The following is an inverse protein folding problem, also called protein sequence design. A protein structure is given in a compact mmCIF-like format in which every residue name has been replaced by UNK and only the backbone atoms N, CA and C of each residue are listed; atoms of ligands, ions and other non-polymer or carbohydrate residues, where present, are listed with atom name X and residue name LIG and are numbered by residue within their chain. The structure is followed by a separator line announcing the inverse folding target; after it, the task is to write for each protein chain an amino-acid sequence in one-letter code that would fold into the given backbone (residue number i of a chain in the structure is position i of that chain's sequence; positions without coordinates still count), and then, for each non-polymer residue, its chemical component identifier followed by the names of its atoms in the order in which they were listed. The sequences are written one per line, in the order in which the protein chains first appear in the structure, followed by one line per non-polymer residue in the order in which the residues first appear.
data_IF_338890965457
#
_entry.id   IF_338890965457
#
_cell.length_a   1.000
_cell.length_b   1.000
_cell.length_c   1.000
_cell.angle_alpha   90.00
_cell.angle_beta   90.00
_cell.angle_gamma   90.00
#
_symmetry.space_group_name_H-M   'P 1'
#
loop_
_entity.id
_entity.type
_entity.pdbx_description
1 polymer ?
#
# COMPACT_ATOMS: atom_id res chain seq x y z
N UNK A 1 -7.04 -12.51 21.33
CA UNK A 1 -7.37 -12.32 19.85
C UNK A 1 -7.39 -11.12 19.22
N UNK A 2 -7.04 -10.69 17.84
CA UNK A 2 -7.13 -9.88 17.59
C UNK A 2 -8.63 -9.53 16.45
N UNK A 3 -9.08 -8.68 16.36
CA UNK A 3 -10.50 -8.42 15.94
C UNK A 3 -10.56 -7.18 14.77
N UNK A 4 -10.58 -7.48 13.40
CA UNK A 4 -10.67 -6.05 12.70
C UNK A 4 -12.23 -5.15 12.48
N UNK A 5 -12.13 -4.52 13.63
CA UNK A 5 -13.67 -3.48 13.71
C UNK A 5 -13.17 -2.51 13.09
N UNK A 6 -14.64 -1.81 12.80
CA UNK A 6 -14.65 -0.63 12.36
C UNK A 6 -14.73 0.78 13.16
N UNK A 7 -13.90 1.40 12.94
CA UNK A 7 -13.85 3.05 13.45
C UNK A 7 -14.53 3.73 12.83
N UNK A 8 -15.32 4.76 13.70
CA UNK A 8 -16.57 5.79 12.48
C UNK A 8 -15.14 6.69 11.82
N UNK A 9 -14.44 7.00 12.38
CA UNK A 9 -13.16 8.08 11.88
C UNK A 9 -12.11 7.55 11.44
N UNK A 10 -11.99 6.13 11.73
CA UNK A 10 -10.31 5.78 10.92
C UNK A 10 -10.65 4.60 9.94
N UNK A 11 -11.53 4.16 9.94
CA UNK A 11 -11.94 3.25 9.03
C UNK A 11 -11.83 1.34 9.70
N UNK A 12 -11.24 0.73 9.03
CA UNK A 12 -11.12 -0.70 9.55
C UNK A 12 -9.66 -0.39 10.30
N UNK A 13 -9.91 -1.10 11.36
CA UNK A 13 -8.75 -0.87 12.93
C UNK A 13 -8.77 -2.58 13.47
N UNK A 14 -7.26 -2.76 13.72
CA UNK A 14 -6.89 -4.05 14.93
C UNK A 14 -7.60 -3.60 16.21
N UNK A 15 -8.41 -4.54 16.86
CA UNK A 15 -8.65 -4.04 18.34
C UNK A 15 -8.03 -5.44 18.96
N UNK A 16 -7.64 -5.49 19.83
CA UNK A 16 -6.85 -6.81 21.01
C UNK A 16 -7.95 -6.67 22.22
N UNK A 17 -8.55 -7.67 21.31
CA UNK A 17 -9.64 -8.77 22.58
C UNK A 17 -9.28 -9.92 23.51
N UNK A 18 -9.73 -10.09 24.58
CA UNK A 18 -9.80 -11.15 25.28
C UNK A 18 -11.23 -11.73 25.00
N UNK A 19 -11.74 -13.14 24.34
CA UNK A 19 -13.19 -13.98 24.00
C UNK A 19 -12.91 -15.18 24.82
N UNK A 20 -13.83 -15.18 25.10
CA UNK A 20 -14.31 -16.35 25.98
C UNK A 20 -15.70 -17.35 24.70
N UNK A 21 -15.14 -18.91 25.30
CA UNK A 21 -15.17 -19.98 23.91
C UNK A 21 -17.19 -20.47 24.86
N UNK A 22 -18.08 -20.01 24.27
CA UNK A 22 -18.85 -19.97 24.43
C UNK A 22 -19.48 -22.04 25.06
N UNK A 23 -20.05 -22.44 26.19
CA UNK A 23 -20.36 -23.79 26.28
C UNK A 23 -21.22 -24.01 25.51
N UNK A 24 -21.14 -25.51 24.53
CA UNK A 24 -22.13 -26.00 23.68
C UNK A 24 -22.32 -25.13 22.44
N UNK A 25 -21.73 -23.94 22.25
CA UNK A 25 -21.63 -23.16 20.88
C UNK A 25 -20.12 -23.17 20.30
N UNK A 26 -19.97 -22.78 18.54
CA UNK A 26 -18.79 -23.20 18.32
C UNK A 26 -18.31 -21.79 17.89
N UNK A 27 -18.54 -21.02 18.74
CA UNK A 27 -18.85 -19.07 18.60
C UNK A 27 -17.86 -18.48 19.71
N UNK A 28 -17.36 -17.60 19.77
CA UNK A 28 -17.35 -16.70 20.59
C UNK A 28 -17.15 -15.58 21.09
N UNK A 29 -17.55 -15.30 22.64
CA UNK A 29 -17.88 -13.70 22.84
C UNK A 29 -16.76 -13.32 23.09
N UNK A 30 -17.04 -11.69 22.94
CA UNK A 30 -15.94 -10.66 23.26
C UNK A 30 -16.30 -10.77 24.90
N UNK A 31 -15.17 -10.58 25.63
CA UNK A 31 -14.94 -10.08 27.16
C UNK A 31 -14.56 -8.86 27.10
N UNK A 32 -13.25 -8.76 26.86
CA UNK A 32 -12.84 -7.37 27.36
C UNK A 32 -11.59 -6.91 26.27
N UNK A 33 -12.33 -5.17 26.03
CA UNK A 33 -11.19 -5.02 24.76
C UNK A 33 -10.09 -4.29 25.86
N UNK A 34 -8.43 -5.13 25.10
CA UNK A 34 -7.32 -4.37 25.93
C UNK A 34 -7.07 -2.80 25.52
N UNK A 35 -7.88 -2.17 24.64
CA UNK A 35 -7.14 -0.88 23.87
C UNK A 35 -8.57 -0.23 24.42
N UNK A 36 -8.07 1.12 25.11
CA UNK A 36 -6.90 1.45 25.25
C UNK A 36 -6.39 1.34 26.32
N UNK A 37 -7.10 0.79 27.41
CA UNK A 37 -6.23 0.41 28.59
C UNK A 37 -6.95 -1.16 29.21
N UNK A 38 -5.89 -2.16 29.18
CA UNK A 38 -5.91 -3.68 29.74
C UNK A 38 -6.46 -3.52 31.55
N UNK A 39 -7.50 -4.17 31.66
CA UNK A 39 -7.89 -4.25 33.44
C UNK A 39 -6.20 -4.61 33.67
N UNK A 40 -6.34 -4.82 34.96
CA UNK A 40 -4.99 -4.62 36.25
C UNK A 40 -4.57 -6.52 36.10
N UNK A 41 -3.15 -6.68 35.90
CA UNK A 41 -2.34 -7.68 35.93
C UNK A 41 -3.53 -8.57 34.10
N UNK A 42 -3.70 -8.40 33.39
CA UNK A 42 -4.21 -9.32 31.90
C UNK A 42 -3.18 -8.88 30.96
N UNK A 43 -2.50 -7.65 30.98
CA UNK A 43 -0.97 -7.90 30.63
C UNK A 43 0.12 -8.45 30.54
N UNK A 44 0.26 -8.92 31.84
CA UNK A 44 1.54 -9.89 32.57
C UNK A 44 0.96 -11.18 32.17
N UNK A 45 -0.31 -11.53 31.30
CA UNK A 45 -0.86 -13.25 31.25
C UNK A 45 -0.33 -13.21 29.49
N UNK A 46 0.30 -11.76 28.58
CA UNK A 46 0.22 -11.69 27.89
C UNK A 46 1.46 -12.40 27.73
N UNK A 47 1.58 -12.85 26.13
CA UNK A 47 3.39 -12.85 25.34
C UNK A 47 3.73 -11.56 25.01
N UNK A 48 5.01 -11.32 24.80
CA UNK A 48 5.77 -10.72 24.24
C UNK A 48 5.35 -10.17 22.88
N UNK A 49 4.79 -10.91 22.02
CA UNK A 49 4.37 -10.93 20.80
C UNK A 49 3.01 -10.04 21.29
N UNK A 50 1.62 -10.50 21.57
CA UNK A 50 0.92 -9.99 22.35
C UNK A 50 0.80 -8.55 23.32
N UNK A 51 1.74 -8.06 23.88
CA UNK A 51 1.96 -6.99 24.35
C UNK A 51 2.51 -6.09 23.18
N UNK A 52 3.65 -6.12 22.73
CA UNK A 52 3.63 -5.19 21.67
C UNK A 52 2.93 -4.47 20.48
N UNK A 53 2.03 -5.88 20.07
CA UNK A 53 0.94 -5.58 19.42
C UNK A 53 0.00 -5.16 19.98
N UNK A 54 -0.33 -5.04 21.50
CA UNK A 54 -1.27 -4.54 22.23
C UNK A 54 -0.72 -3.12 22.36
N UNK A 55 0.75 -2.32 22.41
CA UNK A 55 0.92 -1.42 23.00
C UNK A 55 1.02 -0.85 21.12
N UNK A 56 1.15 -1.86 20.15
CA UNK A 56 1.09 -1.14 18.93
C UNK A 56 -0.50 -0.03 18.35
N UNK A 57 -1.86 -1.03 19.05
CA UNK A 57 -2.82 -0.49 18.73
C UNK A 57 -3.10 0.36 19.53
N UNK A 58 -3.04 0.93 20.81
CA UNK A 58 -3.18 1.25 21.86
C UNK A 58 -2.41 2.84 21.36
N UNK A 59 -1.53 2.85 20.49
CA UNK A 59 -0.63 3.66 19.98
C UNK A 59 -1.30 4.35 18.84
N UNK A 60 -2.64 4.17 18.82
CA UNK A 60 -3.60 4.98 17.35
C UNK A 60 -5.10 4.85 18.24
N UNK A 61 -5.42 5.09 19.63
CA UNK A 61 -6.23 4.96 20.06
C UNK A 61 -6.86 6.48 20.27
N UNK A 62 -7.85 7.00 19.82
CA UNK A 62 -8.43 8.48 19.92
C UNK A 62 -7.76 9.18 21.29
N UNK A 63 -7.21 8.57 22.51
CA UNK A 63 -7.17 9.41 23.52
C UNK A 63 -5.31 9.90 22.87
N UNK A 64 -4.94 8.81 22.08
CA UNK A 64 -3.42 8.83 22.09
C UNK A 64 -3.10 9.72 21.00
N UNK A 65 -4.39 9.85 19.82
CA UNK A 65 -4.41 10.28 18.41
C UNK A 65 -4.69 11.73 18.93
N UNK A 66 -5.45 12.43 20.18
CA UNK A 66 -5.51 13.41 20.51
C UNK A 66 -4.51 14.07 20.71
N UNK A 67 -3.91 13.63 21.86
CA UNK A 67 -2.13 13.68 22.42
C UNK A 67 -1.13 14.36 21.28
N UNK A 68 -1.00 13.53 20.12
CA UNK A 68 0.11 13.66 19.56
C UNK A 68 -0.61 14.72 18.65
N UNK A 69 -1.93 14.95 18.01
CA UNK A 69 -2.33 15.70 16.95
C UNK A 69 -3.80 16.35 17.15
N UNK A 70 -3.86 17.01 18.15
CA UNK A 70 -5.26 17.66 18.20
C UNK A 70 -4.15 18.89 18.93
N UNK A 71 -5.26 19.81 19.29
CA UNK A 71 -5.01 21.38 19.77
C UNK A 71 -6.33 21.52 20.47
N UNK A 72 -7.40 20.86 20.48
CA UNK A 72 -8.39 21.05 21.02
C UNK A 72 -8.53 20.98 22.92
N UNK A 73 -9.59 21.01 23.20
CA UNK A 73 -9.56 21.23 25.08
C UNK A 73 -9.81 19.89 25.16
N UNK A 74 -10.25 18.98 24.38
CA UNK A 74 -10.98 17.40 24.65
C UNK A 74 -10.68 16.29 23.31
N UNK A 75 -10.86 15.36 23.81
CA UNK A 75 -11.18 14.29 23.13
C UNK A 75 -12.38 14.19 22.29
N UNK A 76 -13.53 14.61 22.66
CA UNK A 76 -14.88 14.80 21.44
C UNK A 76 -14.56 15.65 21.16
N UNK A 77 -14.23 16.96 21.27
CA UNK A 77 -13.99 18.40 19.99
C UNK A 77 -13.11 17.55 19.12
N UNK A 78 -11.70 16.66 19.55
CA UNK A 78 -11.12 16.52 18.44
C UNK A 78 -11.52 15.73 17.33
N UNK A 79 -12.16 14.41 18.28
CA UNK A 79 -12.81 13.52 17.15
C UNK A 79 -14.28 14.26 16.09
N UNK A 80 -14.60 15.31 16.38
CA UNK A 80 -15.20 15.45 16.18
C UNK A 80 -15.32 16.91 14.89
N UNK A 81 -14.27 17.29 15.12
CA UNK A 81 -13.78 18.73 14.27
C UNK A 81 -12.21 18.16 13.36
N UNK A 82 -11.60 16.80 13.27
CA UNK A 82 -10.72 16.55 12.74
C UNK A 82 -11.11 15.84 11.25
N UNK A 83 -10.63 16.67 10.56
CA UNK A 83 -11.11 16.18 9.05
C UNK A 83 -10.53 16.88 7.71
N UNK A 84 -10.90 16.58 6.97
CA UNK A 84 -10.00 17.26 5.59
C UNK A 84 -8.72 17.34 5.51
N UNK A 85 -7.93 17.92 5.09
CA UNK A 85 -6.31 17.96 5.11
C UNK A 85 -5.72 17.37 5.94
N UNK A 86 -5.61 18.23 7.23
CA UNK A 86 -5.09 17.19 8.43
C UNK A 86 -5.10 15.98 8.69
N UNK A 87 -6.38 15.38 8.37
CA UNK A 87 -6.50 14.03 9.02
C UNK A 87 -5.85 13.32 7.68
N UNK A 88 -6.36 13.16 6.74
CA UNK A 88 -5.60 12.71 5.33
C UNK A 88 -3.72 13.11 4.98
N UNK A 89 -3.45 14.17 5.40
CA UNK A 89 -1.92 14.29 5.56
C UNK A 89 -1.44 13.66 6.80
N UNK A 90 -1.75 13.95 8.10
CA UNK A 90 -1.07 13.56 8.73
C UNK A 90 -1.78 12.24 9.81
N UNK A 91 -2.66 12.29 10.39
CA UNK A 91 -3.34 11.19 11.20
C UNK A 91 -3.68 10.08 10.58
N UNK A 92 -3.90 9.82 9.55
CA UNK A 92 -4.17 8.92 8.30
C UNK A 92 -2.93 8.48 8.55
N UNK A 93 -2.27 9.03 7.79
CA UNK A 93 -0.65 8.26 7.60
C UNK A 93 -0.29 7.64 8.58
N UNK A 94 -0.50 7.95 9.83
CA UNK A 94 0.30 7.74 10.78
C UNK A 94 -0.67 6.30 11.64
N UNK A 95 -1.72 6.45 11.79
CA UNK A 95 -2.43 5.28 11.63
C UNK A 95 -2.21 4.29 10.58
N UNK A 96 -2.00 4.36 9.50
CA UNK A 96 -1.54 2.74 7.78
C UNK A 96 -0.39 2.82 8.33
N UNK A 97 0.31 3.48 9.06
CA UNK A 97 1.87 2.91 9.32
C UNK A 97 1.95 1.96 10.68
N UNK A 98 0.88 2.53 11.78
CA UNK A 98 0.80 1.32 12.72
C UNK A 98 -0.17 0.07 12.57
N UNK A 99 -0.99 0.26 11.75
CA UNK A 99 -1.90 -0.86 11.48
C UNK A 99 -1.07 -1.49 10.22
N UNK A 100 -0.27 -1.68 9.83
CA UNK A 100 0.86 -2.18 8.75
C UNK A 100 2.00 -2.93 9.94
N UNK A 101 2.33 -2.05 10.75
CA UNK A 101 2.93 -2.87 11.64
C UNK A 101 2.86 -4.08 12.33
N UNK A 102 1.37 -3.71 12.89
CA UNK A 102 0.63 -4.43 13.79
C UNK A 102 0.49 -5.75 12.84
N UNK A 103 -0.31 -5.62 11.45
CA UNK A 103 -0.16 -6.44 10.55
C UNK A 103 1.10 -7.97 10.53
N UNK A 104 2.53 -6.62 10.46
CA UNK A 104 3.86 -7.75 10.95
C UNK A 104 3.79 -8.88 11.78
N UNK A 105 3.67 -8.35 13.02
CA UNK A 105 3.43 -8.91 13.99
C UNK A 105 2.61 -10.39 13.93
N UNK A 106 1.18 -9.58 13.63
CA UNK A 106 -0.12 -10.75 13.44
C UNK A 106 0.53 -11.96 12.68
N UNK A 107 0.82 -11.22 11.45
CA UNK A 107 1.67 -12.50 10.48
C UNK A 107 2.82 -13.32 10.77
N UNK A 108 3.66 -12.92 11.83
CA UNK A 108 5.10 -13.42 12.39
C UNK A 108 4.58 -14.51 12.94
N UNK A 109 3.59 -14.00 14.19
CA UNK A 109 3.49 -14.81 15.14
C UNK A 109 2.03 -15.54 15.19
N UNK A 110 1.65 -15.70 13.61
CA UNK A 110 0.10 -16.40 13.98
C UNK A 110 -0.89 -16.10 14.51
N UNK A 111 -0.99 -14.84 14.96
CA UNK A 111 -1.93 -14.21 15.79
C UNK A 111 -3.67 -14.24 15.19
N UNK A 112 -4.85 -15.25 15.46
CA UNK A 112 -5.65 -15.16 15.09
C UNK A 112 -6.30 -13.30 15.23
N UNK A 113 -6.81 -13.50 13.72
CA UNK A 113 -8.54 -12.46 13.65
C UNK A 113 -9.13 -12.40 12.85
N UNK A 114 -9.83 -11.58 13.59
CA UNK A 114 -11.69 -11.96 13.42
C UNK A 114 -11.92 -10.60 12.45
N UNK A 115 -12.95 -10.94 11.75
CA UNK A 115 -13.88 -9.59 11.20
C UNK A 115 -14.81 -9.61 11.90
N UNK A 116 -15.08 -8.24 12.42
CA UNK A 116 -16.12 -7.93 13.08
C UNK A 116 -17.57 -7.02 12.03
N UNK A 117 -18.49 -8.55 11.70
CA UNK A 117 -19.40 -8.15 10.72
C UNK A 117 -20.63 -6.30 11.76
N UNK A 118 -20.72 -6.15 10.79
CA UNK A 118 -21.75 -5.13 11.31
C UNK A 118 -22.78 -6.23 11.95
N UNK A 119 -23.39 -5.44 13.17
CA UNK A 119 -25.23 -5.95 13.79
C UNK A 119 -24.46 -7.31 14.55
N UNK A 120 -23.40 -7.97 14.92
CA UNK A 120 -22.91 -9.29 15.30
C UNK A 120 -21.69 -8.76 16.61
N UNK A 121 -22.15 -8.51 17.57
CA UNK A 121 -20.98 -8.93 18.99
C UNK A 121 -20.44 -10.40 18.83
N UNK A 122 -20.91 -11.47 18.85
CA UNK A 122 -20.05 -12.36 18.72
C UNK A 122 -19.46 -12.91 17.49
N UNK A 123 -18.48 -13.75 17.68
CA UNK A 123 -17.15 -14.02 16.61
C UNK A 123 -17.39 -15.37 16.04
N UNK A 124 -17.81 -15.82 15.26
CA UNK A 124 -18.08 -17.05 14.79
C UNK A 124 -16.60 -17.87 13.52
N UNK A 125 -16.30 -18.86 14.08
CA UNK A 125 -15.39 -19.54 13.50
C UNK A 125 -15.16 -18.82 11.64
N UNK A 126 -16.15 -18.70 10.37
CA UNK A 126 -16.10 -18.33 9.68
C UNK A 126 -16.04 -16.50 9.47
N UNK A 127 -15.71 -16.10 10.68
CA UNK A 127 -15.02 -14.38 10.77
C UNK A 127 -13.47 -14.66 10.54
N UNK A 128 -13.08 -15.96 11.00
CA UNK A 128 -11.44 -15.76 11.26
C UNK A 128 -11.12 -15.51 9.42
N UNK A 129 -10.19 -14.67 9.45
CA UNK A 129 -9.64 -13.74 8.60
C UNK A 129 -7.91 -14.60 8.25
N UNK A 130 -8.00 -15.14 6.62
CA UNK A 130 -6.66 -15.54 6.53
C UNK A 130 -5.53 -14.47 6.24
N UNK A 131 -4.25 -14.32 7.00
CA UNK A 131 -3.22 -13.46 6.66
C UNK A 131 -2.14 -14.11 5.75
N UNK A 132 -2.19 -12.95 4.84
CA UNK A 132 -1.32 -13.65 3.85
C UNK A 132 0.42 -13.20 3.88
N UNK A 133 0.88 -14.23 4.40
CA UNK A 133 2.32 -13.89 4.65
C UNK A 133 3.36 -13.94 3.35
N UNK A 134 2.90 -13.89 2.35
CA UNK A 134 3.60 -13.36 1.18
C UNK A 134 2.76 -12.16 0.27
N UNK A 135 3.34 -10.81 0.25
CA UNK A 135 3.00 -9.84 -0.53
C UNK A 135 3.01 -10.15 -2.39
N UNK A 136 1.87 -9.75 -2.98
CA UNK A 136 2.08 -9.97 -4.19
C UNK A 136 2.35 -8.66 -4.66
N UNK A 137 2.43 -8.76 -6.12
CA UNK A 137 3.15 -7.10 -7.11
C UNK A 137 1.61 -7.31 -7.86
N UNK A 138 1.26 -6.01 -8.24
CA UNK A 138 0.45 -5.87 -9.59
C UNK A 138 0.68 -6.21 -10.90
N UNK A 139 0.35 -6.90 -12.08
CA UNK A 139 1.01 -6.84 -12.62
C UNK A 139 -0.13 -5.71 -13.43
N UNK A 140 0.59 -4.90 -14.16
CA UNK A 140 -0.17 -3.62 -15.08
C UNK A 140 -0.36 -3.99 -16.98
N UNK A 141 -1.32 -4.32 -17.11
CA UNK A 141 -1.49 -4.69 -18.65
C UNK A 141 -1.81 -3.48 -19.11
N UNK A 142 -1.38 -3.58 -20.26
CA UNK A 142 -1.58 -1.83 -21.61
C UNK A 142 -2.05 -2.54 -22.80
N UNK A 143 -3.00 -2.05 -23.53
CA UNK A 143 -3.18 -2.18 -24.30
C UNK A 143 -3.52 -1.26 -25.37
N UNK A 144 -2.72 -0.62 -26.50
CA UNK A 144 -2.73 -0.02 -27.17
C UNK A 144 -3.74 -0.17 -28.75
N UNK A 145 -4.79 0.30 -28.44
CA UNK A 145 -5.81 0.77 -29.63
C UNK A 145 -5.30 1.78 -30.88
N UNK A 146 -6.02 1.93 -32.08
CA UNK A 146 -5.89 3.05 -32.62
C UNK A 146 -6.57 4.37 -32.50
N UNK A 147 -7.34 4.42 -31.87
CA UNK A 147 -8.84 5.20 -30.82
C UNK A 147 -8.82 5.39 -29.46
N UNK A 148 -7.99 4.21 -28.58
CA UNK A 148 -8.19 4.50 -27.37
C UNK A 148 -6.86 3.62 -26.88
N UNK A 149 -6.45 3.73 -25.80
CA UNK A 149 -5.23 2.64 -25.24
C UNK A 149 -6.28 2.39 -23.70
N UNK A 150 -5.68 1.30 -23.38
CA UNK A 150 -6.36 0.35 -21.84
C UNK A 150 -5.25 0.08 -20.91
N UNK A 151 -5.81 0.56 -20.00
CA UNK A 151 -4.72 -0.01 -18.68
C UNK A 151 -5.80 -0.72 -17.64
N UNK A 152 -4.90 -1.86 -16.57
CA UNK A 152 -5.52 -2.86 -15.75
C UNK A 152 -4.61 -3.46 -15.17
N UNK A 153 -4.93 -2.83 -13.58
CA UNK A 153 -3.98 -4.01 -12.69
C UNK A 153 -4.55 -4.68 -12.32
N UNK A 154 -4.00 -5.91 -12.60
CA UNK A 154 -4.21 -7.17 -12.47
C UNK A 154 -3.33 -7.91 -10.97
N UNK A 155 -4.31 -8.57 -9.80
CA UNK A 155 -3.52 -8.99 -8.59
C UNK A 155 -3.49 -10.70 -8.68
N UNK A 156 -2.32 -11.25 -8.32
CA UNK A 156 -2.37 -12.84 -8.89
C UNK A 156 -2.11 -13.01 -7.22
N UNK A 157 -3.12 -14.68 -6.75
CA UNK A 157 -2.71 -14.66 -5.28
C UNK A 157 -3.06 -16.51 -5.48
N UNK A 158 -1.75 -17.07 -5.19
CA UNK A 158 -1.39 -18.43 -5.62
C UNK A 158 -1.76 -19.35 -7.01
N UNK A 159 -1.41 -18.28 -7.42
CA UNK A 159 -2.03 -18.80 -9.25
C UNK A 159 -3.22 -18.25 -9.52
N UNK A 160 -4.09 -17.47 -9.10
CA UNK A 160 -5.59 -17.13 -9.01
C UNK A 160 -5.48 -15.71 -9.08
N UNK A 161 -5.77 -15.25 -9.93
CA UNK A 161 -6.45 -13.72 -10.04
C UNK A 161 -7.38 -13.39 -9.42
N UNK A 162 -7.24 -12.41 -8.52
CA UNK A 162 -8.38 -11.41 -7.68
C UNK A 162 -9.03 -10.22 -8.54
N UNK A 163 -10.58 -10.57 -8.46
CA UNK A 163 -11.40 -9.83 -8.95
C UNK A 163 -11.62 -8.41 -8.44
N UNK A 164 -11.19 -6.98 -9.23
CA UNK A 164 -10.81 -6.06 -8.51
C UNK A 164 -12.43 -5.64 -8.32
N UNK A 165 -13.03 -5.81 -9.20
CA UNK A 165 -14.16 -4.95 -9.67
C UNK A 165 -15.66 -5.68 -9.05
N UNK A 166 -16.41 -4.90 -8.35
CA UNK A 166 -17.76 -5.36 -7.48
C UNK A 166 -17.08 -6.15 -6.64
N UNK A 167 -15.76 -6.31 -6.21
CA UNK A 167 -15.41 -7.66 -4.73
C UNK A 167 -15.34 -6.78 -3.53
N UNK A 168 -15.73 -7.26 -2.93
CA UNK A 168 -15.38 -7.18 -1.31
C UNK A 168 -13.77 -6.91 -0.89
N UNK A 169 -13.72 -5.91 -1.70
CA UNK A 169 -12.17 -5.27 -1.38
C UNK A 169 -11.96 -3.91 -0.45
N UNK A 170 -11.20 -3.87 0.74
CA UNK A 170 -11.08 -2.93 1.31
C UNK A 170 -9.25 -2.43 1.20
N UNK A 171 -9.21 -1.15 1.42
CA UNK A 171 -7.59 -0.54 1.54
C UNK A 171 -7.76 -0.14 3.04
N UNK A 172 -6.99 -1.19 3.63
CA UNK A 172 -6.50 -1.18 5.40
C UNK A 172 -5.68 0.01 5.01
N UNK A 173 -4.37 0.14 4.43
CA UNK A 173 -3.73 1.00 4.29
C UNK A 173 -3.09 1.44 2.98
N UNK A 174 -3.14 2.62 2.57
CA UNK A 174 -2.63 3.15 0.95
C UNK A 174 -0.79 2.83 1.08
N UNK A 175 0.00 3.04 1.84
CA UNK A 175 1.40 2.37 1.66
C UNK A 175 2.30 2.11 3.25
N UNK A 176 2.65 1.25 3.13
CA UNK A 176 2.67 0.47 2.48
C UNK A 176 1.32 -0.26 2.23
N UNK A 177 1.32 -0.79 1.20
CA UNK A 177 -0.47 -1.72 0.79
C UNK A 177 -0.98 -2.50 1.27
N UNK A 178 -1.87 -2.51 1.69
CA UNK A 178 -2.50 -3.71 2.68
C UNK A 178 -4.45 -3.68 2.10
N UNK A 179 -4.65 -4.62 1.66
CA UNK A 179 -6.29 -4.82 1.54
C UNK A 179 -6.48 -6.17 2.24
N UNK A 180 -7.97 -5.88 2.22
CA UNK A 180 -8.82 -7.29 2.44
C UNK A 180 -9.54 -7.11 1.37
N UNK A 181 -9.58 -8.65 0.92
CA UNK A 181 -10.50 -9.03 0.14
C UNK A 181 -11.32 -10.50 0.40
N UNK A 182 -12.44 -10.15 0.53
CA UNK A 182 -13.42 -11.41 1.39
C UNK A 182 -13.00 -11.69 2.84
N UNK A 183 -12.29 -12.52 3.05
CA UNK A 183 -11.98 -13.11 4.49
C UNK A 183 -9.83 -12.82 4.09
N UNK A 184 -9.46 -12.36 3.28
CA UNK A 184 -8.16 -13.04 3.54
C UNK A 184 -7.28 -11.04 3.29
N UNK A 185 -6.39 -10.71 3.75
CA UNK A 185 -5.85 -9.63 4.54
C UNK A 185 -4.36 -10.36 3.70
N UNK A 186 -3.98 -9.31 2.56
CA UNK A 186 -2.68 -8.94 1.20
C UNK A 186 -2.34 -8.10 1.68
N UNK A 187 -0.88 -7.92 1.93
CA UNK A 187 0.17 -7.06 1.56
C UNK A 187 0.24 -7.03 -0.13
N UNK A 188 0.17 -6.10 -0.67
CA UNK A 188 0.46 -5.64 -2.47
C UNK A 188 1.73 -4.68 -2.01
N UNK A 189 2.43 -5.17 -2.69
CA UNK A 189 4.14 -4.18 -2.87
C UNK A 189 3.68 -3.01 -4.39
N UNK A 190 4.72 -2.13 -3.94
CA UNK A 190 5.04 -1.36 -5.30
C UNK A 190 3.90 -0.48 -5.84
N UNK A 191 2.55 -0.54 -5.05
CA UNK A 191 1.68 0.23 -5.12
C UNK A 191 0.93 0.82 -4.19
N UNK A 192 0.50 1.96 -4.44
CA UNK A 192 -0.08 2.68 -3.08
C UNK A 192 -1.69 2.35 -3.74
N UNK A 193 -2.65 1.83 -2.19
CA UNK A 193 -3.90 1.26 -2.18
C UNK A 193 -4.68 2.28 -3.53
N UNK A 194 -4.57 3.65 -3.30
CA UNK A 194 -5.27 4.76 -3.85
C UNK A 194 -5.69 4.82 -5.60
N UNK A 195 -4.29 3.80 -5.40
CA UNK A 195 -4.27 3.74 -7.61
C UNK A 195 -5.07 1.94 -7.70
N UNK A 196 -5.81 1.53 -6.31
CA UNK A 196 -6.63 0.43 -6.72
C UNK A 196 -8.18 0.99 -6.62
N UNK A 197 -8.50 2.13 -6.32
CA UNK A 197 -9.84 2.64 -5.72
C UNK A 197 -10.51 2.39 -7.62
N UNK A 198 -10.12 3.02 -8.99
CA UNK A 198 -11.10 3.27 -9.55
C UNK A 198 -11.32 1.91 -9.93
N UNK A 199 -10.78 0.47 -9.86
CA UNK A 199 -10.61 -0.64 -10.33
C UNK A 199 -11.78 -1.17 -9.36
N UNK A 200 -11.98 -0.91 -8.32
CA UNK A 200 -13.05 -1.31 -7.90
C UNK A 200 -14.18 -0.83 -8.53
N UNK A 201 -14.70 0.35 -9.40
CA UNK A 201 -15.82 0.41 -9.71
C UNK A 201 -15.58 0.33 -11.59
N UNK A 202 -14.94 0.00 -11.85
CA UNK A 202 -14.70 -0.06 -13.34
C UNK A 202 -13.77 -1.23 -13.82
N UNK A 203 -13.66 -1.92 -14.90
CA UNK A 203 -12.73 -2.82 -15.17
C UNK A 203 -11.48 -2.44 -15.34
N UNK A 204 -11.56 -0.88 -16.33
CA UNK A 204 -10.61 -0.78 -16.86
C UNK A 204 -10.29 1.25 -16.70
N UNK A 205 -9.31 1.62 -17.13
CA UNK A 205 -9.38 2.87 -17.31
C UNK A 205 -8.96 3.25 -18.96
N UNK A 206 -9.53 4.05 -19.17
CA UNK A 206 -10.06 3.99 -20.83
C UNK A 206 -8.84 5.72 -21.05
N UNK A 207 -7.82 5.67 -21.71
CA UNK A 207 -6.98 6.79 -22.79
C UNK A 207 -7.42 7.12 -24.16
N UNK A 208 -8.05 8.27 -24.02
CA UNK A 208 -8.39 8.78 -25.27
C UNK A 208 -7.28 9.29 -26.04
N UNK A 209 -7.17 8.59 -27.67
CA UNK A 209 -5.95 8.85 -28.66
C UNK A 209 -5.38 10.31 -28.49
N UNK A 210 -5.76 11.25 -28.36
CA UNK A 210 -5.18 12.66 -27.89
C UNK A 210 -4.22 13.25 -27.18
N UNK A 211 -4.93 11.98 -26.01
CA UNK A 211 -3.98 11.92 -24.61
C UNK A 211 -2.60 11.12 -24.45
N UNK A 212 -2.93 10.66 -25.40
CA UNK A 212 -1.55 8.73 -25.75
C UNK A 212 -0.23 9.44 -25.41
N UNK A 213 0.35 10.45 -25.59
CA UNK A 213 1.55 11.11 -26.07
C UNK A 213 1.77 11.13 -24.65
N UNK A 214 1.24 12.25 -24.01
CA UNK A 214 1.22 12.44 -22.98
C UNK A 214 0.91 12.01 -21.48
N UNK A 215 0.33 10.55 -21.61
CA UNK A 215 -0.07 9.88 -20.63
C UNK A 215 0.70 8.53 -20.69
N UNK A 216 1.29 7.75 -22.06
CA UNK A 216 2.46 7.24 -22.12
C UNK A 216 3.92 7.83 -21.56
N UNK A 217 4.33 9.14 -21.82
CA UNK A 217 5.68 9.87 -22.10
C UNK A 217 5.44 9.65 -20.07
N UNK A 218 4.38 10.41 -19.45
CA UNK A 218 3.96 10.58 -17.92
C UNK A 218 4.19 9.07 -17.14
N UNK A 219 2.56 8.67 -17.05
CA UNK A 219 2.45 7.46 -16.23
C UNK A 219 2.83 6.25 -16.34
N UNK A 220 2.72 5.98 -18.43
CA UNK A 220 3.01 4.87 -18.84
C UNK A 220 4.32 4.28 -18.10
N UNK A 221 5.07 5.42 -18.63
CA UNK A 221 6.36 5.37 -18.70
C UNK A 221 6.84 4.98 -16.88
N UNK A 222 6.28 5.64 -16.24
CA UNK A 222 6.69 5.23 -14.66
C UNK A 222 6.16 3.86 -14.11
N UNK A 223 5.17 3.65 -14.14
CA UNK A 223 4.80 1.98 -14.31
C UNK A 223 5.64 1.43 -15.30
N UNK A 224 5.96 1.59 -16.37
CA UNK A 224 7.29 0.46 -16.90
C UNK A 224 8.64 0.53 -16.23
N UNK A 225 8.86 1.13 -15.82
CA UNK A 225 10.05 1.83 -14.68
C UNK A 225 10.32 0.72 -13.36
N UNK A 226 8.78 0.94 -12.70
CA UNK A 226 8.92 0.18 -11.44
C UNK A 226 7.91 -0.90 -11.29
N UNK A 227 7.62 -1.42 -12.43
CA UNK A 227 6.81 -2.56 -11.77
C UNK A 227 6.93 -3.35 -12.91
N UNK A 228 6.09 -4.81 -12.68
CA UNK A 228 5.83 -5.58 -14.00
C UNK A 228 4.94 -5.31 -15.07
N UNK A 229 4.93 -5.26 -16.34
CA UNK A 229 4.02 -4.51 -17.39
C UNK A 229 4.00 -5.78 -18.56
N UNK A 230 2.65 -6.05 -18.52
CA UNK A 230 2.15 -6.59 -20.14
C UNK A 230 2.14 -6.09 -21.04
N UNK A 231 2.66 -6.04 -22.33
CA UNK A 231 2.32 -5.16 -23.26
C UNK A 231 1.40 -5.44 -24.75
N UNK A 232 0.49 -4.93 -25.13
CA UNK A 232 -0.27 -5.52 -26.03
C UNK A 232 -0.49 -4.73 -26.60
N UNK A 233 -0.61 -4.73 -28.41
CA UNK A 233 -0.25 -3.79 -29.53
C UNK A 233 1.00 -2.67 -29.50
N UNK A 234 2.09 -3.34 -28.51
CA UNK A 234 3.01 -2.71 -28.53
C UNK A 234 4.27 -3.25 -27.92
N UNK A 235 5.94 -3.20 -28.22
CA UNK A 235 6.71 -4.38 -27.72
C UNK A 235 7.39 -3.52 -26.31
N UNK A 236 7.89 -4.02 -25.61
CA UNK A 236 8.40 -3.50 -24.37
C UNK A 236 10.13 -4.64 -24.65
N UNK A 237 11.01 -3.68 -25.43
CA UNK A 237 12.65 -3.97 -25.39
C UNK A 237 13.16 -3.52 -24.49
N UNK A 238 13.94 -4.96 -24.26
CA UNK A 238 15.09 -4.44 -22.80
C UNK A 238 16.34 -4.34 -23.41
N UNK A 239 17.06 -3.30 -23.16
CA UNK A 239 18.63 -3.29 -23.50
C UNK A 239 19.77 -3.39 -22.40
N UNK A 240 21.01 -3.33 -22.58
CA UNK A 240 22.04 -3.49 -21.85
C UNK A 240 22.24 -1.67 -22.49
N UNK A 241 22.35 -0.75 -21.77
CA UNK A 241 22.25 1.15 -21.96
C UNK A 241 24.21 1.01 -22.10
N UNK A 242 24.66 1.92 -23.11
CA UNK A 242 25.92 2.32 -23.32
C UNK A 242 25.64 3.42 -22.23
N UNK A 243 26.61 3.21 -21.59
CA UNK A 243 27.51 3.95 -20.29
C UNK A 243 28.07 4.58 -20.22
N UNK A 244 28.47 5.60 -19.70
CA UNK A 244 29.81 6.32 -19.20
C UNK A 244 29.53 7.43 -18.34
N UNK A 245 30.50 7.52 -17.42
CA UNK A 245 30.51 8.47 -16.64
C UNK A 245 31.69 9.60 -16.42
N UNK A 246 31.40 10.60 -16.18
CA UNK A 246 31.48 11.80 -16.42
C UNK A 246 31.67 13.17 -14.82
N UNK A 247 32.79 13.73 -14.66
CA UNK A 247 32.61 14.73 -13.99
C UNK A 247 32.15 16.12 -14.60
N UNK A 248 31.12 16.94 -13.98
CA UNK A 248 30.93 17.80 -14.65
C UNK A 248 31.36 19.00 -13.56
N UNK A 249 31.70 20.59 -14.24
CA UNK A 249 32.10 21.47 -13.26
C UNK A 249 30.80 21.87 -13.05
N UNK A 250 30.08 22.22 -12.03
CA UNK A 250 28.90 22.74 -11.72
C UNK A 250 29.23 24.08 -10.60
N UNK A 251 28.03 24.73 -10.29
CA UNK A 251 27.95 25.46 -8.76
C UNK A 251 27.23 24.46 -7.73
N UNK A 252 27.93 24.70 -6.77
CA UNK A 252 27.49 23.83 -5.24
C UNK A 252 26.69 25.14 -4.85
N UNK A 253 25.97 24.34 -3.65
CA UNK A 253 25.07 25.28 -2.51
C UNK A 253 25.42 26.46 -2.36
N UNK A 254 26.80 26.88 -2.35
CA UNK A 254 27.51 27.91 -1.81
C UNK A 254 27.76 28.44 -2.90
N UNK A 255 27.63 28.19 -4.17
CA UNK A 255 28.19 29.29 -5.24
C UNK A 255 29.28 28.70 -5.49
N UNK A 256 29.84 27.70 -4.99
CA UNK A 256 31.72 27.66 -5.32
C UNK A 256 31.37 26.47 -6.12
N UNK A 257 32.49 26.72 -7.44
CA UNK A 257 32.89 25.50 -8.67
C UNK A 257 33.06 24.30 -7.81
N UNK A 258 32.45 23.24 -8.27
CA UNK A 258 31.97 22.00 -7.14
C UNK A 258 32.14 20.95 -8.53
N UNK A 259 32.69 19.68 -8.70
CA UNK A 259 32.82 18.57 -9.61
C UNK A 259 31.74 17.71 -9.45
N UNK A 260 30.78 17.57 -10.11
CA UNK A 260 29.54 16.54 -10.06
C UNK A 260 29.67 15.25 -10.64
N UNK A 261 30.54 14.38 -10.06
CA UNK A 261 29.63 13.17 -11.15
C UNK A 261 28.23 12.85 -11.36
N UNK A 262 28.28 12.52 -12.65
CA UNK A 262 27.31 12.11 -13.38
C UNK A 262 27.52 10.95 -14.16
N UNK A 263 26.45 10.31 -14.16
CA UNK A 263 26.18 8.49 -15.24
C UNK A 263 25.79 8.96 -16.27
N UNK A 264 26.07 8.71 -17.39
CA UNK A 264 24.86 8.66 -18.58
C UNK A 264 24.61 7.37 -19.14
N UNK A 265 23.80 6.90 -19.61
CA UNK A 265 22.98 6.08 -20.29
C UNK A 265 22.34 6.17 -21.30
N UNK A 266 22.57 5.79 -22.57
CA UNK A 266 21.85 6.19 -23.86
C UNK A 266 21.54 7.42 -23.91
N UNK A 267 22.14 8.78 -23.60
CA UNK A 267 21.98 10.12 -23.81
C UNK A 267 21.29 10.56 -22.84
N UNK A 268 20.96 10.03 -21.50
CA UNK A 268 20.58 9.97 -20.51
C UNK A 268 21.68 10.33 -19.54
N UNK A 269 21.37 11.65 -18.70
CA UNK A 269 21.90 11.43 -17.82
C UNK A 269 21.50 11.78 -16.12
N UNK A 270 22.38 11.09 -15.13
CA UNK A 270 21.73 10.84 -13.49
C UNK A 270 22.57 11.26 -12.75
N UNK A 271 22.15 11.83 -11.53
CA UNK A 271 23.16 11.86 -10.35
C UNK A 271 23.17 10.32 -9.49
N UNK A 272 24.49 10.23 -9.15
CA UNK A 272 24.77 8.98 -8.36
C UNK A 272 23.82 9.10 -7.33
N UNK A 273 23.32 10.08 -6.64
CA UNK A 273 22.26 9.72 -5.56
C UNK A 273 20.97 9.77 -5.86
N UNK A 274 20.69 9.53 -7.22
CA UNK A 274 19.28 9.46 -7.70
C UNK A 274 18.62 8.26 -7.48
N UNK A 275 17.35 8.07 -6.81
CA UNK A 275 16.91 6.33 -6.44
C UNK A 275 15.99 5.81 -7.90
N UNK A 276 16.65 6.37 -9.09
CA UNK A 276 16.36 5.54 -10.42
C UNK A 276 16.92 4.07 -10.83
N UNK A 277 15.97 3.09 -11.01
CA UNK A 277 16.69 1.76 -11.21
C UNK A 277 16.35 1.64 -12.38
N UNK A 278 15.19 2.06 -13.54
CA UNK A 278 15.71 1.94 -14.91
C UNK A 278 15.29 3.19 -15.04
N UNK A 279 15.67 3.55 -16.81
CA UNK A 279 14.85 4.86 -17.69
C UNK A 279 13.82 3.70 -19.08
N UNK A 280 13.11 4.56 -19.79
CA UNK A 280 12.36 4.30 -20.52
C UNK A 280 12.40 5.37 -22.07
N UNK A 281 12.88 5.18 -23.01
CA UNK A 281 12.44 5.58 -24.41
C UNK A 281 10.95 5.34 -24.80
N UNK A 282 10.66 5.99 -25.49
CA UNK A 282 9.54 5.78 -26.62
C UNK A 282 9.67 5.87 -27.89
N UNK A 283 9.56 4.91 -28.86
CA UNK A 283 10.21 5.53 -30.67
C UNK A 283 8.57 5.04 -31.26
N UNK A 284 8.55 5.78 -32.08
CA UNK A 284 6.83 5.62 -32.47
C UNK A 284 6.78 5.56 -34.17
N UNK A 285 7.91 4.67 -34.75
CA UNK A 285 8.51 4.16 -36.27
C UNK A 285 8.78 3.11 -36.11
N UNK A 286 7.61 2.37 -37.16
CA UNK A 286 6.53 1.83 -37.68
C UNK A 286 5.38 1.86 -36.37
N UNK A 287 6.10 1.36 -35.42
CA UNK A 287 4.84 1.32 -34.22
C UNK A 287 5.23 2.06 -32.76
N UNK A 288 4.79 1.92 -31.54
CA UNK A 288 5.07 2.12 -30.14
C UNK A 288 6.03 0.94 -30.04
N UNK A 289 7.23 1.56 -29.48
CA UNK A 289 8.24 0.58 -28.97
C UNK A 289 8.53 1.13 -27.83
N UNK A 290 8.99 0.51 -26.38
CA UNK A 290 9.13 1.10 -25.26
C UNK A 290 10.71 0.59 -25.28
N UNK A 291 11.62 1.13 -25.02
CA UNK A 291 12.73 0.39 -24.77
C UNK A 291 12.82 0.91 -23.62
N UNK A 292 13.44 0.52 -22.88
CA UNK A 292 13.90 0.23 -21.26
C UNK A 292 15.36 -0.52 -20.80
N UNK A 293 16.28 0.18 -20.12
CA UNK A 293 17.29 0.47 -19.50
C UNK A 293 17.66 0.36 -18.42
N UNK A 294 18.33 -0.33 -17.79
CA UNK A 294 18.59 -0.76 -16.09
C UNK A 294 19.66 0.40 -16.07
N UNK A 295 19.15 1.44 -15.08
CA UNK A 295 20.77 2.11 -14.12
C UNK A 295 21.54 1.15 -13.92
N UNK A 296 21.49 -0.14 -12.92
CA UNK A 296 22.20 -0.36 -11.80
C UNK A 296 22.90 -2.08 -12.45
N UNK A 297 22.80 -1.54 -14.09
CA UNK A 297 23.96 -2.62 -14.93
C UNK A 297 25.54 -2.23 -14.31
N UNK A 298 25.99 -2.68 -13.60
CA UNK A 298 27.18 -2.26 -12.50
C UNK A 298 28.60 -2.17 -13.60
N UNK A 299 28.46 -0.19 -13.43
CA UNK A 299 29.87 0.01 -13.71
C UNK A 299 30.83 -0.42 -12.92
#
# INVERSE_FOLDING_TARGET
MIILGKHRLWGSVFLPWIVEKEEGNEYYSPLECLSPYASPGIMDELTEAETELTELINSYSNRYLFRLFSREKTVVEFTEKISGERFEKHVKPYIERKLYKCFNIINEYSIPVYRQKTGTSNLHPEDLLNICGKSIKPLFTFEKGSEESKYIPELYINGGKIDLLNSEIEILCNYPCLIRHNDKIIPVDEIEGSKLMPFLLKKEVRIPGNHNKKYFSGFVRKLVNNHNVRALGFEIINIIPERSAALYLEKGIRNIAALILKFEYEGKTIFHNEPANAFTIFEEEPGLTVIQGNFKTAI
#
